data_IF_165036827461
#
_entry.id   IF_165036827461
#
_cell.length_a   1.000
_cell.length_b   1.000
_cell.length_c   1.000
_cell.angle_alpha   90.00
_cell.angle_beta   90.00
_cell.angle_gamma   90.00
#
_symmetry.space_group_name_H-M   'P 1'
#
loop_
_entity.id
_entity.type
_entity.pdbx_description
1 polymer ?
#
# COMPACT_ATOMS: atom_id res chain seq x y z
N UNK A 1 38.11 54.37 -27.83
CA UNK A 1 38.45 53.23 -28.38
C UNK A 1 38.43 52.00 -27.60
N UNK A 2 37.16 51.43 -28.11
CA UNK A 2 36.68 50.37 -27.45
C UNK A 2 37.43 48.97 -28.08
N UNK A 3 38.06 47.75 -27.07
CA UNK A 3 37.21 46.93 -27.54
C UNK A 3 36.58 46.15 -25.90
N UNK A 4 35.01 45.39 -25.93
CA UNK A 4 34.74 44.46 -26.87
C UNK A 4 35.74 43.06 -26.74
N UNK A 5 34.55 42.28 -25.93
CA UNK A 5 35.32 41.21 -25.69
C UNK A 5 35.16 40.09 -24.42
N UNK A 6 34.04 39.18 -24.43
CA UNK A 6 33.34 38.00 -24.05
C UNK A 6 33.46 37.31 -22.11
N UNK A 7 32.28 36.60 -22.66
CA UNK A 7 32.38 35.85 -21.51
C UNK A 7 31.66 35.79 -19.94
N UNK A 8 30.37 36.11 -20.59
CA UNK A 8 29.19 36.37 -19.36
C UNK A 8 29.79 35.05 -18.74
N UNK A 9 30.20 34.01 -17.89
CA UNK A 9 29.97 32.66 -16.89
C UNK A 9 28.75 32.56 -16.23
N UNK A 10 27.63 32.66 -16.40
CA UNK A 10 26.40 31.92 -15.40
C UNK A 10 27.35 31.04 -14.49
N UNK A 11 26.88 31.19 -13.26
CA UNK A 11 27.33 30.20 -12.28
C UNK A 11 26.07 28.97 -12.22
N UNK A 12 25.36 28.39 -13.02
CA UNK A 12 24.74 27.32 -12.90
C UNK A 12 25.10 25.86 -13.44
N UNK A 13 26.34 25.90 -14.02
CA UNK A 13 26.74 24.85 -14.68
C UNK A 13 28.21 23.50 -13.44
N UNK A 14 27.93 24.15 -12.39
CA UNK A 14 28.71 23.27 -11.26
C UNK A 14 28.09 22.69 -10.01
N UNK A 15 27.18 22.07 -10.55
CA UNK A 15 26.35 21.36 -9.56
C UNK A 15 25.94 19.84 -9.88
N UNK A 16 26.60 19.58 -11.17
CA UNK A 16 26.18 18.12 -11.61
C UNK A 16 27.25 17.28 -11.91
N UNK A 17 28.65 16.73 -11.00
CA UNK A 17 29.41 16.37 -11.31
C UNK A 17 30.00 16.07 -10.13
N UNK A 18 29.37 15.36 -8.90
CA UNK A 18 30.01 15.03 -7.60
C UNK A 18 28.61 13.95 -7.36
N UNK A 19 27.67 13.57 -8.17
CA UNK A 19 27.04 11.93 -7.95
C UNK A 19 27.67 11.11 -8.97
N UNK A 20 28.73 10.65 -9.00
CA UNK A 20 29.39 9.39 -10.10
C UNK A 20 30.81 8.79 -9.46
N UNK A 21 31.19 8.27 -8.34
CA UNK A 21 32.15 7.65 -7.45
C UNK A 21 31.77 6.71 -6.37
N UNK A 22 31.12 6.43 -6.15
CA UNK A 22 30.91 5.62 -4.68
C UNK A 22 29.58 4.51 -4.41
N UNK A 23 29.16 3.84 -5.97
CA UNK A 23 28.31 3.14 -6.11
C UNK A 23 28.85 1.35 -6.38
N UNK A 24 30.00 1.52 -6.75
CA UNK A 24 30.72 0.37 -7.58
C UNK A 24 31.49 -0.36 -6.65
N UNK A 25 32.15 -0.01 -5.35
CA UNK A 25 33.30 -1.11 -4.74
C UNK A 25 32.93 -1.36 -3.27
N UNK A 26 31.81 -1.91 -3.46
CA UNK A 26 31.55 -3.16 -2.19
C UNK A 26 31.11 -4.30 -2.93
N UNK A 27 30.56 -4.83 -3.95
CA UNK A 27 30.98 -6.48 -4.39
C UNK A 27 31.30 -7.21 -5.16
N UNK A 28 32.75 -6.62 -5.01
CA UNK A 28 34.29 -7.80 -5.44
C UNK A 28 34.52 -8.57 -4.53
N UNK A 29 34.85 -8.28 -3.05
CA UNK A 29 35.01 -9.20 -2.22
C UNK A 29 34.47 -10.40 -2.20
N UNK A 30 33.29 -10.39 -2.18
CA UNK A 30 32.11 -11.60 -2.41
C UNK A 30 31.98 -12.41 -3.34
N UNK A 31 32.32 -12.02 -4.60
CA UNK A 31 32.59 -12.89 -5.37
C UNK A 31 33.85 -13.48 -5.94
N UNK A 32 34.98 -12.73 -5.10
CA UNK A 32 36.69 -13.34 -5.19
C UNK A 32 36.62 -14.61 -4.20
N UNK A 33 35.89 -14.99 -3.24
CA UNK A 33 35.88 -16.22 -2.17
C UNK A 33 35.15 -16.91 -2.87
N UNK A 34 34.51 -17.14 -3.99
CA UNK A 34 33.92 -18.36 -4.71
C UNK A 34 34.93 -18.71 -5.41
N UNK A 35 35.88 -18.12 -6.35
CA UNK A 35 36.75 -18.80 -6.93
C UNK A 35 38.16 -19.36 -6.33
N UNK A 36 38.58 -19.37 -5.40
CA UNK A 36 39.32 -20.23 -4.79
C UNK A 36 39.23 -21.07 -3.64
N UNK A 37 39.02 -22.08 -3.97
CA UNK A 37 39.32 -23.28 -3.03
C UNK A 37 37.98 -24.21 -2.51
N UNK A 38 36.97 -24.73 -3.28
CA UNK A 38 36.58 -25.82 -2.37
C UNK A 38 37.19 -27.35 -3.62
N UNK A 39 38.38 -27.96 -2.38
CA UNK A 39 38.49 -29.40 -3.37
C UNK A 39 37.45 -30.09 -3.16
N UNK A 40 36.51 -30.53 -4.36
CA UNK A 40 35.45 -31.48 -4.18
C UNK A 40 35.95 -32.34 -3.39
N UNK A 41 35.62 -33.18 -2.56
CA UNK A 41 35.78 -33.77 -1.85
C UNK A 41 34.45 -34.87 -1.90
N UNK A 42 34.82 -36.16 -2.06
CA UNK A 42 33.94 -36.99 -2.19
C UNK A 42 32.46 -37.22 -1.93
N UNK A 43 32.56 -36.44 -0.06
CA UNK A 43 31.31 -35.62 0.27
C UNK A 43 30.28 -35.17 -0.36
N UNK A 44 30.50 -34.00 -1.80
CA UNK A 44 29.98 -33.56 -2.53
C UNK A 44 28.85 -34.41 -3.16
N UNK A 45 28.83 -35.55 -3.64
CA UNK A 45 28.22 -36.39 -4.29
C UNK A 45 26.92 -36.66 -3.67
N UNK A 46 26.95 -36.83 -2.26
CA UNK A 46 26.02 -37.36 -1.54
C UNK A 46 24.99 -35.89 -1.20
N UNK A 47 23.51 -35.80 -1.03
CA UNK A 47 22.57 -35.50 -1.26
C UNK A 47 22.46 -34.33 -0.34
N UNK A 48 22.79 -33.00 -0.27
CA UNK A 48 23.06 -32.15 0.46
C UNK A 48 21.92 -32.06 1.63
N UNK A 49 21.53 -32.60 2.95
CA UNK A 49 20.71 -32.27 3.70
C UNK A 49 20.41 -30.93 4.26
N UNK A 50 19.36 -30.33 3.75
CA UNK A 50 18.86 -28.97 3.93
C UNK A 50 18.30 -28.75 6.07
N UNK A 51 18.03 -29.70 6.44
CA UNK A 51 16.94 -29.92 7.35
C UNK A 51 18.30 -29.69 8.68
N UNK A 52 19.29 -29.54 8.36
CA UNK A 52 20.54 -29.23 9.98
C UNK A 52 21.03 -27.60 9.22
N UNK A 53 20.69 -26.91 8.61
CA UNK A 53 21.07 -25.94 7.94
C UNK A 53 20.31 -24.91 9.48
N UNK A 54 21.02 -24.03 9.27
CA UNK A 54 21.15 -22.66 10.15
C UNK A 54 19.80 -21.96 9.53
N UNK A 55 19.24 -22.02 8.06
CA UNK A 55 18.07 -21.32 7.59
C UNK A 55 16.59 -22.43 8.24
N UNK A 56 17.06 -23.78 8.52
CA UNK A 56 15.92 -24.90 8.93
C UNK A 56 15.37 -24.47 10.02
N UNK A 57 15.70 -23.84 11.06
CA UNK A 57 15.92 -23.06 12.34
C UNK A 57 15.14 -21.71 12.61
N UNK A 58 15.17 -20.91 11.17
CA UNK A 58 14.68 -19.77 11.36
C UNK A 58 12.92 -20.15 11.01
N UNK A 59 11.98 -19.50 11.98
CA UNK A 59 11.12 -19.69 11.93
C UNK A 59 10.62 -18.84 11.49
N UNK A 60 9.44 -18.89 10.72
CA UNK A 60 8.27 -17.93 9.79
C UNK A 60 7.84 -16.14 10.54
N UNK A 61 7.56 -16.64 11.87
CA UNK A 61 7.64 -15.68 12.99
C UNK A 61 8.34 -14.41 12.67
N UNK A 62 9.91 -14.99 12.74
CA UNK A 62 11.06 -14.20 12.80
C UNK A 62 11.22 -13.22 11.42
N UNK A 63 10.67 -13.59 10.32
CA UNK A 63 10.38 -13.29 8.86
C UNK A 63 9.34 -11.73 9.11
N UNK A 64 7.94 -12.45 9.03
CA UNK A 64 6.95 -11.71 9.30
C UNK A 64 6.90 -10.75 10.56
N UNK A 65 7.58 -10.88 11.63
CA UNK A 65 7.25 -10.07 12.65
C UNK A 65 9.22 -9.47 12.57
N UNK A 66 8.91 -8.81 11.99
CA UNK A 66 10.31 -7.80 11.65
C UNK A 66 10.37 -7.12 13.08
N UNK A 67 11.31 -7.33 13.77
CA UNK A 67 11.60 -6.91 15.44
C UNK A 67 11.03 -4.99 14.78
N UNK A 68 9.85 -4.76 15.98
CA UNK A 68 9.44 -3.63 15.76
C UNK A 68 10.55 -2.66 16.03
N UNK A 69 10.77 -1.97 14.75
CA UNK A 69 12.10 -0.75 14.57
C UNK A 69 12.33 -0.47 16.43
N UNK A 70 13.80 -0.16 16.47
CA UNK A 70 13.55 -0.16 18.28
C UNK A 70 13.30 1.95 17.99
N UNK A 71 13.12 2.39 16.81
CA UNK A 71 12.32 4.06 17.13
C UNK A 71 11.05 4.44 16.65
N UNK A 72 10.30 3.10 17.11
CA UNK A 72 8.85 3.36 16.65
C UNK A 72 7.94 3.62 17.57
N UNK A 73 7.94 4.80 18.50
CA UNK A 73 7.05 5.40 19.19
C UNK A 73 6.18 4.47 19.57
N UNK A 74 5.36 4.45 21.08
CA UNK A 74 4.01 3.28 20.87
C UNK A 74 2.89 3.93 20.43
N UNK A 75 2.91 5.65 21.05
CA UNK A 75 1.88 6.64 21.36
C UNK A 75 1.67 6.55 19.38
N UNK A 76 2.70 6.13 18.25
CA UNK A 76 2.01 6.62 16.89
C UNK A 76 0.85 6.07 16.63
N UNK A 77 0.62 5.08 16.95
CA UNK A 77 -0.99 4.20 16.40
C UNK A 77 -2.38 4.76 16.92
N UNK A 78 -1.67 5.48 18.16
CA UNK A 78 -3.01 6.53 19.47
C UNK A 78 -2.99 7.79 18.72
N UNK A 79 -2.06 8.35 17.97
CA UNK A 79 -1.86 9.28 17.48
C UNK A 79 -2.68 9.66 16.29
N UNK A 80 -2.52 8.58 15.00
CA UNK A 80 -3.01 8.39 13.81
C UNK A 80 -4.73 8.09 13.99
N UNK A 81 -4.84 7.12 14.88
CA UNK A 81 -6.45 7.12 15.79
C UNK A 81 -7.10 8.14 16.17
N UNK A 82 -6.31 9.46 17.06
CA UNK A 82 -7.07 10.30 17.30
C UNK A 82 -7.59 11.07 16.56
N UNK A 83 -6.99 11.17 15.81
CA UNK A 83 -7.12 12.26 14.60
C UNK A 83 -7.79 12.04 13.76
N UNK A 84 -7.69 10.64 13.10
CA UNK A 84 -9.21 10.12 12.54
C UNK A 84 -10.65 9.73 13.03
N UNK A 85 -9.99 10.06 14.22
CA UNK A 85 -11.26 9.58 15.61
C UNK A 85 -11.65 11.09 15.70
N UNK A 86 -11.18 12.27 15.67
CA UNK A 86 -11.08 13.55 15.43
C UNK A 86 -12.06 14.56 14.35
N UNK A 87 -11.65 13.77 13.66
CA UNK A 87 -12.56 13.88 12.25
C UNK A 87 -14.03 12.96 11.82
N UNK A 88 -13.87 12.07 12.20
CA UNK A 88 -14.97 11.39 12.05
C UNK A 88 -16.08 12.36 13.00
N UNK A 89 -15.68 12.32 14.09
CA UNK A 89 -16.62 13.15 14.97
C UNK A 89 -17.75 14.27 14.56
N UNK A 90 -16.45 15.14 14.12
CA UNK A 90 -16.48 16.51 13.63
C UNK A 90 -17.32 15.93 12.03
N UNK A 91 -17.04 15.09 11.34
CA UNK A 91 -18.40 15.16 9.74
C UNK A 91 -19.49 14.34 10.41
N UNK A 92 -19.27 13.30 11.28
CA UNK A 92 -20.32 12.48 10.85
C UNK A 92 -21.64 13.19 12.79
N UNK A 93 -21.10 14.27 13.35
CA UNK A 93 -21.99 14.20 14.22
C UNK A 93 -22.28 15.81 14.69
N UNK A 94 -20.82 16.44 14.67
CA UNK A 94 -20.69 17.78 14.75
C UNK A 94 -21.04 18.78 13.95
N UNK A 95 -20.99 18.33 12.65
CA UNK A 95 -21.02 19.04 11.20
C UNK A 95 -23.35 18.92 11.46
N UNK A 96 -23.47 20.17 11.27
CA UNK A 96 -25.28 19.77 10.82
C UNK A 96 -25.76 18.60 10.15
N UNK A 97 -26.75 18.13 10.36
CA UNK A 97 -27.16 17.21 9.56
C UNK A 97 -27.07 17.50 8.26
N UNK A 98 -26.09 16.55 7.46
CA UNK A 98 -25.81 16.52 6.17
C UNK A 98 -26.75 17.32 5.43
N UNK A 99 -27.45 18.04 4.66
CA UNK A 99 -28.84 18.06 3.71
C UNK A 99 -28.69 16.37 2.81
N UNK A 100 -27.39 16.18 2.58
CA UNK A 100 -27.23 14.66 1.46
C UNK A 100 -27.43 13.42 2.42
N UNK A 101 -27.35 13.53 3.79
CA UNK A 101 -27.94 12.72 4.86
C UNK A 101 -29.60 12.71 4.58
N UNK A 102 -30.07 13.08 4.74
CA UNK A 102 -32.00 14.35 4.40
C UNK A 102 -31.98 13.54 2.46
N UNK A 103 -31.02 13.85 2.06
CA UNK A 103 -31.39 13.11 0.58
C UNK A 103 -31.29 11.91 0.55
N UNK A 104 -30.19 10.89 1.22
CA UNK A 104 -30.61 9.61 0.80
C UNK A 104 -31.89 9.07 1.68
N UNK A 105 -32.36 9.62 2.23
CA UNK A 105 -33.43 9.23 2.87
C UNK A 105 -34.78 9.43 2.05
N UNK A 106 -34.76 9.95 1.23
CA UNK A 106 -35.74 10.06 -0.12
C UNK A 106 -35.76 9.04 -1.17
N UNK A 107 -36.89 8.19 -1.30
CA UNK A 107 -37.14 7.34 -2.32
C UNK A 107 -36.25 7.79 -3.63
N UNK A 108 -35.22 6.83 -4.46
CA UNK A 108 -34.41 7.12 -5.83
C UNK A 108 -35.31 7.41 -6.68
N UNK A 109 -36.64 7.35 -6.62
CA UNK A 109 -37.66 7.76 -7.86
C UNK A 109 -37.69 9.25 -7.69
N UNK A 110 -37.61 9.89 -6.51
CA UNK A 110 -37.78 11.05 -5.91
C UNK A 110 -36.72 11.98 -6.78
N UNK A 111 -35.76 11.26 -6.09
CA UNK A 111 -34.44 12.29 -6.39
C UNK A 111 -33.84 12.46 -7.76
N UNK A 112 -34.34 11.25 -8.74
CA UNK A 112 -33.61 11.22 -9.51
C UNK A 112 -34.71 11.22 -11.11
N UNK A 113 -34.56 12.55 -11.63
CA UNK A 113 -35.77 12.58 -12.86
C UNK A 113 -35.70 11.82 -13.93
N UNK A 114 -36.51 11.09 -14.02
CA UNK A 114 -36.41 9.66 -15.34
C UNK A 114 -36.88 8.30 -14.77
N UNK A 115 -35.94 8.10 -13.42
CA UNK A 115 -35.91 6.54 -13.09
C UNK A 115 -37.28 5.42 -13.38
N UNK A 116 -38.22 6.32 -13.30
CA UNK A 116 -39.65 5.40 -12.98
C UNK A 116 -39.84 4.95 -14.33
N UNK A 117 -39.41 5.61 -15.72
CA UNK A 117 -39.62 5.05 -17.01
C UNK A 117 -38.54 3.63 -17.20
N UNK A 118 -37.24 3.66 -16.41
CA UNK A 118 -36.69 2.46 -16.97
C UNK A 118 -36.35 1.70 -15.77
N UNK A 119 -37.20 2.15 -14.17
CA UNK A 119 -37.89 0.91 -13.49
C UNK A 119 -39.12 0.27 -13.69
N UNK A 120 -39.98 -0.60 -13.94
CA UNK A 120 -41.30 -1.10 -13.86
C UNK A 120 -41.96 -0.62 -12.56
N UNK A 121 -42.66 0.22 -12.43
CA UNK A 121 -43.65 -0.03 -11.45
C UNK A 121 -43.36 -0.51 -10.37
N UNK A 122 -42.76 0.07 -9.21
CA UNK A 122 -42.67 -0.77 -7.29
C UNK A 122 -43.77 -1.78 -7.70
N UNK A 123 -43.73 -3.53 -7.88
CA UNK A 123 -44.68 -3.84 -7.41
C UNK A 123 -44.67 -3.79 -6.31
N UNK A 124 -46.67 -4.08 -6.26
CA UNK A 124 -46.90 -3.82 -4.64
C UNK A 124 -46.03 -4.83 -3.77
N UNK A 125 -46.47 -4.01 -2.37
CA UNK A 125 -45.28 -4.56 -1.65
C UNK A 125 -45.76 -6.07 -1.71
N UNK A 126 -44.45 -6.93 -0.83
CA UNK A 126 -44.69 -8.50 -1.26
C UNK A 126 -45.79 -9.31 -0.19
N UNK A 127 -47.00 -9.48 -0.18
CA UNK A 127 -47.45 -10.50 1.00
C UNK A 127 -46.87 -10.45 1.96
N UNK A 128 -47.09 -10.25 3.18
CA UNK A 128 -46.28 -10.27 4.69
C UNK A 128 -46.63 -12.13 4.65
N UNK A 129 -47.19 -12.63 4.20
CA UNK A 129 -47.64 -14.44 4.44
C UNK A 129 -47.02 -14.75 2.65
N UNK A 130 -46.13 -15.73 3.00
CA UNK A 130 -46.00 -16.95 1.43
C UNK A 130 -47.37 -17.18 0.92
N UNK A 131 -47.59 -16.49 -0.23
CA UNK A 131 -48.73 -17.31 -0.82
C UNK A 131 -47.98 -18.02 -2.28
N UNK A 132 -48.48 -19.49 -2.28
CA UNK A 132 -48.24 -20.34 -3.25
C UNK A 132 -48.40 -19.91 -4.59
N UNK A 133 -47.43 -19.70 -5.59
CA UNK A 133 -47.52 -19.36 -7.01
C UNK A 133 -48.74 -20.33 -7.39
N UNK A 134 -49.62 -19.63 -8.82
CA UNK A 134 -50.62 -20.51 -9.20
C UNK A 134 -50.44 -21.82 -10.10
N UNK A 135 -48.84 -22.22 -10.47
CA UNK A 135 -48.53 -23.69 -10.80
C UNK A 135 -48.47 -24.45 -9.54
N UNK A 136 -48.56 -24.26 -8.38
CA UNK A 136 -48.04 -25.47 -7.27
C UNK A 136 -49.58 -25.01 -6.46
N UNK A 137 -50.46 -26.13 -7.03
CA UNK A 137 -51.56 -26.44 -6.73
C UNK A 137 -51.76 -27.84 -7.46
#
# INVERSE_FOLDING_TARGET
MLPTGSGGLSPTFLLLRTLSRRAAATLLPALQRRAAGGKASAEDEKPVVYSTSKAAQWKAEQSFRSARPADVPEVQRWSVLASLVAFMVYFCILREENDFDQSLMRPLSDTIPGIDKVLPPTPAPAPRKWVPPAWRD
#
